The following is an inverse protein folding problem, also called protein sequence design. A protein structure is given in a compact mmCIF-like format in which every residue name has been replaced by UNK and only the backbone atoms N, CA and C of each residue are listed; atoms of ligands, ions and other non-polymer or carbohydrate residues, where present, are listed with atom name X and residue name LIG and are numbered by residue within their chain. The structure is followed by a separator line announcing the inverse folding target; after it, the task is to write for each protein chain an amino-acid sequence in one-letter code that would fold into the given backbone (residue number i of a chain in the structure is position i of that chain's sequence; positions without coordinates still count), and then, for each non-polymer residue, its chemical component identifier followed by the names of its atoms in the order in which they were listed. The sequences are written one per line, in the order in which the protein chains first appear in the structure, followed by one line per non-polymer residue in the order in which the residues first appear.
data_IF_650942381126
#
_entry.id   IF_650942381126
#
_cell.length_a   1.000
_cell.length_b   1.000
_cell.length_c   1.000
_cell.angle_alpha   90.00
_cell.angle_beta   90.00
_cell.angle_gamma   90.00
#
_symmetry.space_group_name_H-M   'P 1'
#
loop_
_entity.id
_entity.type
_entity.pdbx_description
1 polymer ?
#
# COMPACT_ATOMS: atom_id res chain seq x y z
N UNK A 1 -12.91 42.53 -29.96
CA UNK A 1 -13.28 43.43 -31.91
C UNK A 1 -13.98 44.39 -32.11
N UNK A 2 -14.84 44.47 -31.02
CA UNK A 2 -15.70 46.10 -30.82
C UNK A 2 -15.39 47.12 -30.15
N UNK A 3 -14.94 46.43 -28.79
CA UNK A 3 -14.03 47.71 -27.22
C UNK A 3 -12.83 48.31 -28.54
N UNK A 4 -12.00 47.04 -28.73
CA UNK A 4 -10.95 48.34 -29.62
C UNK A 4 -11.16 48.90 -30.64
N UNK A 5 -12.20 48.60 -31.56
CA UNK A 5 -12.56 49.03 -32.41
C UNK A 5 -13.38 50.60 -32.13
N UNK A 6 -14.00 50.61 -30.36
CA UNK A 6 -14.31 51.72 -30.07
C UNK A 6 -13.69 52.64 -29.98
N UNK A 7 -12.23 52.19 -29.10
CA UNK A 7 -11.26 53.01 -28.55
C UNK A 7 -10.51 53.21 -29.39
N UNK A 8 -9.92 52.62 -30.57
CA UNK A 8 -9.54 53.61 -31.77
C UNK A 8 -10.12 54.65 -32.42
N UNK A 9 -11.92 54.36 -32.30
CA UNK A 9 -12.24 55.54 -32.92
C UNK A 9 -12.50 56.57 -31.46
N UNK A 10 -12.18 56.79 -30.60
CA UNK A 10 -12.80 57.94 -30.00
C UNK A 10 -11.21 58.15 -29.96
N UNK A 11 -9.84 57.49 -29.55
CA UNK A 11 -8.50 58.06 -29.91
C UNK A 11 -8.17 58.73 -31.23
N UNK A 12 -9.06 58.64 -32.13
CA UNK A 12 -8.82 59.45 -33.59
C UNK A 12 -9.99 60.53 -33.43
N UNK A 13 -10.44 61.15 -31.98
CA UNK A 13 -11.31 62.28 -31.97
C UNK A 13 -9.92 63.22 -31.72
N UNK A 14 -10.02 64.27 -32.24
CA UNK A 14 -9.58 65.51 -31.90
C UNK A 14 -10.15 66.17 -30.47
N UNK A 15 -9.11 66.68 -29.76
CA UNK A 15 -9.51 67.70 -28.45
C UNK A 15 -10.69 68.22 -28.25
N UNK A 16 -11.14 68.80 -29.21
CA UNK A 16 -13.00 69.74 -28.97
C UNK A 16 -14.16 68.31 -29.07
N UNK A 17 -13.35 67.50 -30.09
CA UNK A 17 -14.67 66.70 -29.88
C UNK A 17 -14.52 65.44 -28.51
N UNK A 18 -13.42 65.30 -28.54
CA UNK A 18 -13.18 64.29 -26.57
C UNK A 18 -13.82 65.41 -25.68
N UNK A 19 -13.62 66.37 -25.69
CA UNK A 19 -13.90 67.69 -24.62
C UNK A 19 -15.76 67.37 -24.33
N UNK A 20 -16.15 67.16 -25.43
CA UNK A 20 -18.02 67.28 -25.55
C UNK A 20 -17.98 65.46 -25.74
N UNK A 21 -17.48 64.82 -25.68
CA UNK A 21 -17.71 63.24 -25.54
C UNK A 21 -18.61 63.14 -24.48
N UNK A 22 -19.82 61.91 -24.46
CA UNK A 22 -20.26 61.54 -23.28
C UNK A 22 -19.60 60.90 -22.34
N UNK A 23 -19.84 61.78 -21.26
CA UNK A 23 -18.40 60.90 -19.88
C UNK A 23 -18.79 59.12 -19.36
N UNK A 24 -20.30 59.22 -19.60
CA UNK A 24 -20.84 57.52 -19.06
C UNK A 24 -20.65 56.55 -20.15
N UNK A 25 -20.51 57.30 -21.63
CA UNK A 25 -20.02 56.49 -22.69
C UNK A 25 -18.53 56.02 -22.46
N UNK A 26 -17.85 56.74 -22.52
CA UNK A 26 -16.21 56.86 -21.61
C UNK A 26 -15.77 55.91 -20.57
N UNK A 27 -16.94 56.25 -19.36
CA UNK A 27 -16.67 55.38 -18.53
C UNK A 27 -17.16 54.12 -18.91
N UNK A 28 -18.25 53.43 -19.26
CA UNK A 28 -18.64 52.29 -20.08
C UNK A 28 -17.29 51.55 -20.95
N UNK A 29 -16.78 52.49 -21.85
CA UNK A 29 -15.58 52.18 -22.65
C UNK A 29 -14.54 51.58 -21.95
N UNK A 30 -14.16 52.16 -20.84
CA UNK A 30 -13.05 51.87 -19.42
C UNK A 30 -13.49 50.90 -19.27
N UNK A 31 -14.83 50.83 -18.58
CA UNK A 31 -14.85 49.43 -17.77
C UNK A 31 -15.06 48.43 -18.28
N UNK A 32 -15.36 47.98 -20.02
CA UNK A 32 -15.30 47.46 -20.59
C UNK A 32 -14.08 46.78 -21.24
N UNK A 33 -13.17 47.37 -21.22
CA UNK A 33 -11.60 47.11 -21.03
C UNK A 33 -11.09 46.47 -19.92
N UNK A 34 -11.46 47.27 -18.95
CA UNK A 34 -10.48 46.06 -18.06
C UNK A 34 -11.57 45.01 -17.83
N UNK A 35 -12.60 44.79 -17.56
CA UNK A 35 -13.08 43.47 -18.32
C UNK A 35 -12.59 42.50 -19.54
N UNK A 36 -12.68 42.89 -20.15
CA UNK A 36 -11.61 42.48 -21.49
C UNK A 36 -10.34 41.81 -20.99
N UNK A 37 -9.28 42.61 -20.71
CA UNK A 37 -8.22 42.38 -19.63
C UNK A 37 -8.65 41.02 -19.23
N UNK A 38 -9.59 41.50 -17.70
CA UNK A 38 -9.29 40.04 -17.02
C UNK A 38 -9.75 38.97 -17.58
N UNK A 39 -10.88 39.29 -18.29
CA UNK A 39 -10.91 37.60 -19.26
C UNK A 39 -10.10 36.94 -20.05
N UNK A 40 -9.06 37.76 -20.73
CA UNK A 40 -7.71 37.41 -21.65
C UNK A 40 -6.78 36.94 -20.65
N UNK A 41 -6.51 37.62 -19.46
CA UNK A 41 -5.57 36.48 -18.56
C UNK A 41 -6.21 35.43 -18.01
N UNK A 42 -7.67 34.91 -17.92
CA UNK A 42 -8.07 33.96 -17.20
C UNK A 42 -8.16 32.75 -18.23
N UNK A 43 -8.08 33.14 -19.92
CA UNK A 43 -8.25 32.77 -21.15
C UNK A 43 -6.64 32.04 -20.94
N UNK A 44 -5.97 32.94 -20.90
CA UNK A 44 -4.44 32.83 -21.01
C UNK A 44 -3.77 31.84 -19.69
N UNK A 45 -4.39 31.91 -19.07
CA UNK A 45 -4.03 30.72 -17.71
C UNK A 45 -4.53 29.45 -17.99
N UNK A 46 -6.04 29.27 -18.83
CA UNK A 46 -6.68 28.24 -19.11
C UNK A 46 -5.85 27.22 -19.96
N UNK A 47 -5.37 28.21 -21.00
CA UNK A 47 -4.34 28.06 -22.32
C UNK A 47 -3.34 27.37 -21.96
N UNK A 48 -3.19 27.87 -20.87
CA UNK A 48 -1.33 27.62 -20.12
C UNK A 48 -1.69 25.72 -19.75
N UNK A 49 -2.71 25.61 -19.43
CA UNK A 49 -2.92 24.09 -18.74
C UNK A 49 -2.45 22.88 -19.58
N UNK A 50 -1.75 22.19 -19.25
CA UNK A 50 -1.54 21.19 -20.43
C UNK A 50 -2.93 20.52 -20.96
N UNK A 51 -2.88 19.50 -21.69
CA UNK A 51 -3.84 18.38 -22.66
C UNK A 51 -4.48 17.91 -21.20
N UNK A 52 -5.28 17.33 -21.32
CA UNK A 52 -6.01 16.52 -20.09
C UNK A 52 -5.37 15.09 -19.94
N UNK A 53 -4.64 14.37 -20.83
CA UNK A 53 -3.95 13.58 -21.45
C UNK A 53 -2.15 13.45 -20.85
N UNK A 54 -1.70 14.81 -20.83
CA UNK A 54 -0.56 15.25 -20.37
C UNK A 54 -0.47 15.36 -18.44
N UNK A 55 -1.35 16.08 -18.20
CA UNK A 55 -1.49 16.36 -17.17
C UNK A 55 -1.11 15.74 -15.72
N UNK A 56 -0.08 16.04 -15.12
CA UNK A 56 0.39 15.46 -13.81
C UNK A 56 0.01 16.33 -12.84
N UNK A 57 0.46 15.73 -11.67
CA UNK A 57 0.27 16.41 -10.37
C UNK A 57 1.19 17.67 -10.20
N UNK A 58 2.18 17.82 -11.03
CA UNK A 58 2.80 19.41 -10.63
C UNK A 58 2.41 20.18 -11.49
N UNK A 59 1.47 20.31 -12.28
CA UNK A 59 0.25 20.85 -12.44
C UNK A 59 -1.11 21.85 -12.08
N UNK A 60 -1.09 20.77 -10.97
CA UNK A 60 -2.35 21.52 -9.98
C UNK A 60 -1.94 23.07 -9.47
N UNK A 61 -0.78 23.01 -9.85
CA UNK A 61 -0.94 24.81 -9.16
C UNK A 61 -0.95 25.72 -9.91
N UNK A 62 -1.08 25.40 -11.51
CA UNK A 62 -1.27 26.13 -12.81
C UNK A 62 -2.79 26.20 -12.76
N UNK A 63 -3.36 24.91 -12.26
CA UNK A 63 -4.86 24.63 -12.55
C UNK A 63 -5.59 25.46 -11.75
N UNK A 64 -5.11 25.36 -10.32
CA UNK A 64 -5.94 26.28 -9.38
C UNK A 64 -5.46 27.71 -9.55
N UNK A 65 -4.34 28.60 -10.14
CA UNK A 65 -4.11 29.85 -10.66
C UNK A 65 -5.10 30.34 -11.56
N UNK A 66 -5.84 29.53 -12.77
CA UNK A 66 -6.39 29.64 -13.84
C UNK A 66 -7.78 29.56 -13.08
N UNK A 67 -8.21 28.65 -12.10
CA UNK A 67 -9.74 28.59 -11.41
C UNK A 67 -9.82 30.05 -10.55
N UNK A 68 -8.66 30.65 -10.15
CA UNK A 68 -8.54 31.80 -8.98
C UNK A 68 -8.93 32.72 -10.15
N UNK A 69 -8.71 33.01 -10.75
CA UNK A 69 -8.42 34.25 -12.20
C UNK A 69 -9.96 34.09 -12.57
N UNK A 70 -10.21 32.61 -12.78
CA UNK A 70 -11.61 32.59 -13.44
C UNK A 70 -13.21 33.45 -12.60
N UNK A 71 -12.75 32.46 -11.28
CA UNK A 71 -13.49 32.67 -10.22
C UNK A 71 -13.63 34.24 -9.36
N UNK A 72 -12.31 35.21 -9.83
CA UNK A 72 -12.60 36.45 -9.63
C UNK A 72 -13.61 37.53 -10.68
N UNK A 73 -13.78 36.71 -11.67
CA UNK A 73 -14.79 37.08 -12.85
C UNK A 73 -15.89 37.31 -12.19
N UNK A 74 -16.64 38.38 -13.27
CA UNK A 74 -18.20 38.64 -12.85
C UNK A 74 -18.74 37.64 -13.45
N UNK A 75 -20.34 37.07 -13.37
CA UNK A 75 -20.81 36.29 -13.87
C UNK A 75 -21.06 36.24 -15.68
N UNK A 76 -21.28 37.83 -16.08
CA UNK A 76 -20.76 38.43 -17.32
C UNK A 76 -19.97 37.66 -17.96
N UNK A 77 -18.42 38.31 -17.41
CA UNK A 77 -17.21 37.47 -17.68
C UNK A 77 -16.83 36.38 -17.71
N UNK A 78 -17.56 36.08 -16.80
CA UNK A 78 -17.09 34.22 -16.96
C UNK A 78 -17.77 33.95 -17.90
N UNK A 79 -19.38 34.35 -18.45
CA UNK A 79 -20.26 33.30 -19.76
C UNK A 79 -19.05 33.88 -21.12
N UNK A 80 -18.26 35.16 -21.19
CA UNK A 80 -17.11 34.96 -22.07
C UNK A 80 -16.13 34.42 -22.26
N UNK A 81 -15.57 33.48 -21.16
CA UNK A 81 -14.26 32.66 -21.45
C UNK A 81 -14.71 31.24 -22.15
N UNK A 82 -13.96 31.54 -23.35
CA UNK A 82 -14.60 30.19 -24.28
C UNK A 82 -13.45 28.98 -24.20
N UNK A 83 -12.45 29.08 -23.36
CA UNK A 83 -11.76 27.53 -23.14
C UNK A 83 -12.10 27.03 -21.41
N UNK A 84 -13.28 27.19 -20.93
CA UNK A 84 -13.89 26.78 -19.58
C UNK A 84 -14.01 25.42 -19.37
N UNK A 85 -14.43 24.80 -20.50
CA UNK A 85 -14.23 23.29 -20.65
C UNK A 85 -12.75 22.76 -20.30
N UNK A 86 -11.74 23.27 -20.77
CA UNK A 86 -10.38 22.64 -20.23
C UNK A 86 -10.36 23.36 -19.14
N UNK A 87 -10.80 23.89 -18.29
CA UNK A 87 -10.59 24.08 -16.75
C UNK A 87 -10.77 23.29 -16.13
N UNK A 88 -12.57 22.68 -16.25
CA UNK A 88 -13.02 21.91 -15.62
C UNK A 88 -12.65 20.46 -16.23
N UNK A 89 -12.31 20.43 -17.50
CA UNK A 89 -11.53 18.62 -17.43
C UNK A 89 -10.43 18.74 -16.68
N UNK A 90 -9.49 19.54 -16.71
CA UNK A 90 -8.18 19.59 -15.93
C UNK A 90 -8.37 18.94 -14.40
N UNK A 91 -9.50 20.20 -14.35
CA UNK A 91 -9.31 19.93 -12.45
C UNK A 91 -10.01 18.50 -12.15
N UNK A 92 -10.56 17.85 -12.91
CA UNK A 92 -11.32 16.37 -12.49
C UNK A 92 -10.06 15.71 -12.77
N UNK A 93 -9.43 15.94 -13.81
CA UNK A 93 -7.96 14.69 -14.26
C UNK A 93 -7.23 15.05 -12.99
N UNK A 94 -6.88 16.46 -12.35
CA UNK A 94 -6.00 16.46 -11.44
C UNK A 94 -6.48 15.87 -10.00
N UNK A 95 -8.07 15.68 -9.66
CA UNK A 95 -8.24 15.09 -8.66
C UNK A 95 -8.53 13.39 -8.83
N UNK A 96 -8.55 13.03 -10.12
CA UNK A 96 -8.22 11.57 -10.45
C UNK A 96 -6.66 11.08 -9.95
N UNK A 97 -6.16 12.07 -10.41
CA UNK A 97 -4.14 11.49 -10.30
C UNK A 97 -4.27 11.74 -8.57
N UNK A 98 -5.00 12.59 -8.19
CA UNK A 98 -4.95 12.61 -6.44
C UNK A 98 -5.25 11.63 -5.73
N UNK A 99 -6.47 11.34 -6.27
CA UNK A 99 -7.17 9.67 -5.88
C UNK A 99 -6.22 8.77 -5.67
N UNK A 100 -5.64 8.69 -7.09
CA UNK A 100 -4.84 7.35 -7.98
C UNK A 100 -3.38 7.30 -6.84
N UNK A 101 -3.27 8.82 -6.52
CA UNK A 101 -1.83 8.81 -5.99
C UNK A 101 -2.08 8.50 -4.24
N UNK A 102 -2.88 8.64 -3.34
CA UNK A 102 -3.57 8.65 -2.16
C UNK A 102 -3.48 6.86 -1.83
N UNK A 103 -4.47 6.11 -3.25
CA UNK A 103 -4.65 4.83 -3.19
C UNK A 103 -3.23 4.11 -3.34
N UNK A 104 -2.69 4.42 -4.42
CA UNK A 104 -1.41 4.19 -4.42
C UNK A 104 -0.30 3.82 -3.20
N UNK A 105 -0.42 4.87 -2.64
CA UNK A 105 0.42 5.39 -0.63
C UNK A 105 -0.54 4.42 -0.03
N UNK A 106 -1.19 4.87 0.07
CA UNK A 106 -2.38 3.20 1.46
C UNK A 106 -1.95 1.97 1.29
N UNK A 107 -1.88 1.99 -0.39
CA UNK A 107 -1.79 0.31 -0.65
C UNK A 107 0.13 0.27 -0.45
N UNK A 108 0.81 1.25 -0.61
CA UNK A 108 2.57 0.97 0.14
C UNK A 108 2.47 0.46 1.42
N UNK A 109 1.56 1.29 2.13
CA UNK A 109 1.76 1.51 3.68
C UNK A 109 0.85 0.47 4.39
N UNK A 110 -0.14 -0.22 3.48
CA UNK A 110 -0.73 -1.68 4.19
C UNK A 110 0.28 -2.59 3.61
N UNK A 111 0.80 -2.73 2.66
CA UNK A 111 1.86 -4.29 2.61
C UNK A 111 3.17 -3.56 3.35
N UNK A 112 3.86 -2.52 3.18
CA UNK A 112 4.75 -2.39 4.55
C UNK A 112 4.95 -2.33 5.77
N UNK A 113 3.40 -2.36 6.27
CA UNK A 113 3.05 -2.73 7.71
C UNK A 113 2.93 -4.50 7.74
N UNK A 114 2.60 -5.37 6.49
CA UNK A 114 2.91 -7.06 7.04
C UNK A 114 4.64 -7.18 6.82
N UNK A 115 4.93 -6.41 5.96
CA UNK A 115 6.47 -6.51 5.43
C UNK A 115 7.35 -6.10 6.87
N UNK A 116 6.68 -5.06 7.76
CA UNK A 116 7.59 -5.10 8.86
C UNK A 116 7.16 -6.31 10.00
N UNK A 117 5.79 -6.47 9.99
CA UNK A 117 5.23 -7.51 10.38
C UNK A 117 6.40 -8.66 10.71
N UNK A 118 6.34 -9.58 9.33
CA UNK A 118 7.26 -10.50 8.68
C UNK A 118 8.76 -10.16 9.44
N UNK A 119 9.27 -9.39 9.11
CA UNK A 119 10.90 -9.41 9.67
C UNK A 119 11.00 -8.54 10.86
N UNK A 120 9.80 -8.67 12.11
CA UNK A 120 9.82 -8.84 13.04
C UNK A 120 9.38 -10.75 13.64
N UNK A 121 9.48 -11.14 12.96
CA UNK A 121 9.79 -12.89 13.44
C UNK A 121 10.89 -13.13 13.54
N UNK A 122 11.01 -14.44 14.57
CA UNK A 122 12.30 -15.21 14.47
C UNK A 122 13.07 -15.85 13.14
N UNK A 123 14.21 -16.00 13.18
CA UNK A 123 14.98 -16.33 12.10
C UNK A 123 14.19 -17.64 12.13
N UNK A 124 14.42 -18.49 10.45
CA UNK A 124 14.12 -20.53 10.68
C UNK A 124 15.02 -20.70 11.80
N UNK A 125 16.51 -20.48 12.11
CA UNK A 125 17.37 -20.79 12.43
C UNK A 125 16.83 -21.15 14.31
N UNK A 126 16.54 -19.92 14.51
CA UNK A 126 16.15 -19.42 15.96
C UNK A 126 14.76 -19.79 16.28
N UNK A 127 14.11 -20.00 15.59
CA UNK A 127 12.80 -20.00 15.32
C UNK A 127 12.04 -21.32 16.73
N UNK A 128 11.53 -21.05 18.05
CA UNK A 128 11.22 -22.22 18.74
C UNK A 128 9.58 -22.00 18.51
N UNK A 129 9.26 -23.40 18.54
CA UNK A 129 7.65 -23.18 17.85
C UNK A 129 6.47 -23.24 19.44
N UNK A 130 7.01 -22.19 20.28
CA UNK A 130 5.97 -21.97 21.34
C UNK A 130 4.45 -21.80 20.91
N UNK A 131 3.41 -21.41 21.89
CA UNK A 131 2.17 -21.09 21.46
C UNK A 131 2.51 -19.64 20.88
N UNK A 132 3.35 -18.75 21.97
CA UNK A 132 3.66 -17.54 21.34
C UNK A 132 3.71 -17.10 20.09
N UNK A 133 5.26 -17.25 19.91
CA UNK A 133 5.25 -17.86 18.01
C UNK A 133 4.38 -18.54 17.18
N UNK A 134 4.16 -19.42 17.40
CA UNK A 134 2.73 -19.94 16.58
C UNK A 134 1.40 -19.31 16.31
N UNK A 135 1.07 -18.50 17.18
CA UNK A 135 0.14 -17.20 17.24
C UNK A 135 0.62 -16.21 16.40
N UNK A 136 1.72 -15.78 16.46
CA UNK A 136 2.37 -14.61 15.75
C UNK A 136 2.24 -15.09 14.37
N UNK A 137 2.69 -15.88 14.14
CA UNK A 137 3.24 -16.53 12.52
C UNK A 137 1.61 -16.46 12.12
N UNK A 138 0.38 -16.91 12.88
CA UNK A 138 -1.21 -16.82 12.60
C UNK A 138 -1.58 -15.14 12.13
N UNK A 139 -1.37 -14.57 12.81
CA UNK A 139 -1.85 -13.11 13.19
C UNK A 139 -0.80 -12.85 11.50
N UNK A 140 0.00 -13.04 11.67
CA UNK A 140 0.89 -12.26 10.60
C UNK A 140 0.18 -12.22 9.23
N UNK A 141 0.21 -14.56 9.13
CA UNK A 141 -0.55 -14.67 7.96
C UNK A 141 -1.99 -14.16 7.96
N UNK A 142 -2.57 -14.06 8.57
CA UNK A 142 -4.25 -13.11 8.79
C UNK A 142 -4.10 -11.76 8.15
N UNK A 143 -3.01 -11.23 8.72
CA UNK A 143 -2.87 -9.95 8.44
C UNK A 143 -2.24 -9.28 6.72
N UNK A 144 -1.83 -10.62 6.50
CA UNK A 144 -1.11 -10.73 4.80
C UNK A 144 -2.96 -11.03 3.88
N UNK A 145 -3.42 -12.24 4.41
CA UNK A 145 -4.25 -12.92 3.72
C UNK A 145 -5.54 -11.69 3.46
N UNK A 146 -5.51 -10.55 4.37
CA UNK A 146 -6.53 -9.50 4.60
C UNK A 146 -6.24 -8.67 3.28
N UNK A 147 -5.13 -8.53 2.93
CA UNK A 147 -4.29 -7.09 1.71
C UNK A 147 -5.60 -8.05 0.66
N UNK A 148 -5.44 -6.91 -0.38
CA UNK A 148 -5.59 -6.85 -1.37
C UNK A 148 -4.73 -7.67 -2.58
N UNK A 149 -4.96 -8.49 -3.99
CA UNK A 149 -3.94 -8.36 -4.54
C UNK A 149 -3.14 -7.93 -4.97
N UNK A 150 -3.64 -6.35 -5.18
CA UNK A 150 -2.70 -4.65 -5.64
C UNK A 150 -1.67 -4.64 -4.25
N UNK A 151 -1.87 -5.13 -2.88
CA UNK A 151 -1.15 -4.96 -1.45
C UNK A 151 -0.47 -6.24 -1.50
N UNK A 152 -0.96 -7.18 -1.92
CA UNK A 152 -0.21 -8.61 -1.92
C UNK A 152 1.45 -8.34 -2.38
N UNK A 153 0.96 -8.13 -4.14
CA UNK A 153 1.96 -7.95 -4.53
C UNK A 153 3.41 -7.14 -4.55
N UNK A 154 3.01 -5.90 -3.14
CA UNK A 154 4.22 -5.17 -2.76
C UNK A 154 4.61 -5.80 -1.31
N UNK A 155 4.40 -7.13 -1.20
CA UNK A 155 4.94 -7.27 0.56
C UNK A 155 5.95 -8.31 -0.47
N UNK A 156 7.24 -8.51 -0.64
CA UNK A 156 8.22 -8.72 -1.09
C UNK A 156 8.87 -9.78 -0.40
N UNK A 157 8.58 -9.92 0.94
CA UNK A 157 9.37 -10.91 1.83
C UNK A 157 8.34 -11.98 2.66
N UNK A 158 7.05 -12.20 1.50
CA UNK A 158 6.03 -13.28 1.88
C UNK A 158 6.47 -14.66 2.06
N UNK A 159 7.78 -15.07 1.07
CA UNK A 159 8.66 -16.45 0.74
C UNK A 159 8.95 -16.49 2.63
N UNK A 160 9.37 -15.51 3.17
CA UNK A 160 10.36 -15.73 4.28
C UNK A 160 8.85 -16.38 5.47
N UNK A 161 7.55 -15.60 5.62
CA UNK A 161 6.69 -16.29 6.28
C UNK A 161 6.62 -17.53 5.84
N UNK A 162 6.34 -18.21 4.60
CA UNK A 162 5.53 -19.38 4.68
C UNK A 162 7.30 -20.18 4.68
N UNK A 163 8.09 -20.02 4.91
CA UNK A 163 9.56 -20.66 5.09
C UNK A 163 8.89 -21.04 6.65
N UNK A 164 9.12 -20.27 7.42
CA UNK A 164 8.90 -20.03 9.34
C UNK A 164 7.77 -21.20 9.35
N UNK A 165 6.56 -20.88 8.66
CA UNK A 165 5.49 -21.46 9.26
C UNK A 165 5.98 -22.86 9.06
N UNK A 166 6.24 -23.31 7.81
CA UNK A 166 6.65 -25.02 7.20
C UNK A 166 8.11 -25.42 8.63
N UNK A 167 9.10 -24.36 8.89
CA UNK A 167 9.70 -24.84 9.86
C UNK A 167 9.23 -24.78 11.23
N UNK A 168 8.63 -23.71 11.57
CA UNK A 168 7.32 -23.83 13.13
C UNK A 168 6.90 -25.74 13.07
N UNK A 169 5.71 -25.71 12.18
CA UNK A 169 5.28 -27.09 11.80
C UNK A 169 5.94 -28.34 11.76
N UNK A 170 7.54 -28.57 11.22
CA UNK A 170 8.16 -29.35 11.39
C UNK A 170 8.69 -29.30 13.08
N UNK A 171 9.27 -27.98 13.44
CA UNK A 171 9.87 -28.24 14.53
C UNK A 171 9.03 -28.74 15.37
N UNK A 172 7.30 -28.25 15.69
CA UNK A 172 7.40 -29.12 16.33
C UNK A 172 6.27 -30.16 16.37
N UNK A 173 6.58 -30.57 15.34
CA UNK A 173 6.00 -32.16 15.43
C UNK A 173 7.20 -32.81 15.64
N UNK A 174 8.49 -32.64 15.38
CA UNK A 174 9.76 -32.98 16.43
C UNK A 174 9.69 -33.10 17.67
N UNK A 175 8.98 -32.29 18.40
CA UNK A 175 8.46 -31.31 19.79
C UNK A 175 7.94 -32.95 20.44
N UNK A 176 7.02 -32.76 19.78
CA UNK A 176 6.17 -34.08 20.20
C UNK A 176 6.45 -35.39 20.13
N UNK A 177 7.60 -35.89 19.35
CA UNK A 177 7.99 -36.97 19.27
C UNK A 177 9.34 -36.72 20.42
N UNK A 178 9.76 -35.88 20.49
CA UNK A 178 11.20 -35.48 21.61
C UNK A 178 9.97 -35.81 23.18
N UNK A 179 8.95 -35.31 23.06
CA UNK A 179 8.32 -35.44 24.24
C UNK A 179 7.68 -37.38 24.63
N UNK A 180 7.66 -37.75 23.75
CA UNK A 180 7.10 -39.22 23.57
C UNK A 180 8.28 -39.94 23.87
N UNK A 181 9.82 -39.71 23.71
CA UNK A 181 10.83 -40.17 24.30
C UNK A 181 11.37 -40.12 25.77
N UNK A 182 11.05 -38.62 26.12
CA UNK A 182 11.70 -38.42 27.18
C UNK A 182 10.43 -38.90 28.25
N UNK A 183 9.14 -39.25 27.84
CA UNK A 183 8.07 -39.97 28.40
C UNK A 183 8.91 -41.64 28.78
N UNK A 184 9.74 -41.94 28.16
CA UNK A 184 9.73 -43.34 28.28
C UNK A 184 11.00 -43.42 29.85
N UNK A 185 11.73 -42.30 30.08
CA UNK A 185 12.51 -41.97 31.59
C UNK A 185 13.32 -43.25 31.39
N UNK A 186 13.47 -43.23 32.60
CA UNK A 186 14.93 -44.68 32.81
C UNK A 186 13.89 -46.39 32.96
N UNK A 187 14.91 -46.74 32.13
CA UNK A 187 14.31 -48.16 31.74
C UNK A 187 15.42 -49.19 32.97
N UNK A 188 14.57 -50.18 33.43
CA UNK A 188 15.18 -51.14 33.92
C UNK A 188 14.58 -52.45 34.34
N UNK A 189 14.99 -53.82 34.89
CA UNK A 189 14.21 -54.67 34.31
C UNK A 189 13.40 -55.12 35.08
N UNK A 190 12.99 -53.97 35.95
CA UNK A 190 11.59 -53.82 36.94
C UNK A 190 10.38 -53.58 36.00
N UNK A 191 10.42 -52.53 35.34
CA UNK A 191 9.68 -51.90 34.78
C UNK A 191 10.09 -51.82 32.91
N UNK A 192 10.64 -52.62 32.43
CA UNK A 192 10.39 -53.09 30.93
C UNK A 192 9.23 -53.34 30.57
N UNK A 193 8.82 -54.55 30.66
CA UNK A 193 7.38 -54.46 30.00
C UNK A 193 6.32 -53.12 30.66
N UNK A 194 6.00 -52.81 31.20
CA UNK A 194 5.27 -51.27 31.56
C UNK A 194 5.39 -50.43 30.14
N UNK A 195 7.09 -50.15 30.58
CA UNK A 195 7.30 -49.39 29.08
C UNK A 195 7.43 -49.61 27.67
N UNK A 196 7.53 -51.07 27.54
CA UNK A 196 7.22 -51.32 26.20
C UNK A 196 6.58 -50.66 25.27
N UNK A 197 5.15 -50.57 25.55
CA UNK A 197 4.45 -49.25 25.28
C UNK A 197 4.71 -48.58 24.35
N UNK A 198 5.32 -47.40 25.72
CA UNK A 198 5.80 -45.93 25.35
C UNK A 198 6.93 -46.60 24.16
N UNK A 199 7.80 -47.36 24.39
CA UNK A 199 9.05 -46.94 23.58
C UNK A 199 8.30 -47.59 22.27
N UNK A 200 7.32 -48.19 21.68
CA UNK A 200 6.75 -48.67 20.58
C UNK A 200 6.18 -47.38 19.86
N UNK A 201 5.50 -46.75 20.63
CA UNK A 201 4.73 -45.28 20.18
C UNK A 201 5.74 -44.28 19.83
N UNK A 202 6.41 -43.59 20.91
CA UNK A 202 7.74 -43.34 20.46
C UNK A 202 8.20 -43.51 18.86
N UNK A 203 8.84 -45.02 18.44
CA UNK A 203 9.17 -45.52 17.85
C UNK A 203 8.71 -44.75 16.69
N UNK A 204 7.00 -45.18 16.71
CA UNK A 204 6.42 -45.29 15.53
C UNK A 204 5.53 -43.45 15.35
N UNK A 205 5.36 -42.76 16.20
CA UNK A 205 5.70 -41.38 15.87
C UNK A 205 7.29 -40.78 15.02
N UNK A 206 8.18 -41.16 15.55
CA UNK A 206 9.43 -41.46 15.13
C UNK A 206 9.65 -41.17 13.31
N UNK A 207 8.82 -42.49 13.35
CA UNK A 207 9.23 -43.55 12.13
C UNK A 207 8.16 -42.30 10.83
N UNK A 208 7.21 -41.99 11.93
CA UNK A 208 6.03 -40.64 10.81
C UNK A 208 6.56 -39.51 10.41
N UNK A 209 7.42 -39.19 10.86
CA UNK A 209 8.79 -37.85 10.73
C UNK A 209 9.04 -38.12 9.07
N UNK A 210 8.73 -36.95 8.50
CA UNK A 210 10.22 -36.43 7.58
C UNK A 210 11.27 -36.63 7.69
N UNK A 211 12.49 -36.66 6.86
CA UNK A 211 14.09 -36.77 7.13
C UNK A 211 14.00 -35.42 7.79
N UNK A 212 13.87 -34.10 7.42
CA UNK A 212 14.03 -32.81 7.91
C UNK A 212 13.52 -32.95 9.05
N UNK A 213 12.05 -33.17 9.90
CA UNK A 213 11.58 -33.74 10.82
C UNK A 213 12.52 -33.98 11.70
N UNK A 214 12.96 -35.47 11.50
CA UNK A 214 13.90 -36.33 12.07
C UNK A 214 15.09 -35.38 12.59
N UNK A 215 15.65 -34.95 11.63
CA UNK A 215 17.20 -33.98 11.97
C UNK A 215 16.00 -32.88 13.07
N UNK A 216 15.29 -32.89 13.78
CA UNK A 216 15.07 -31.54 15.13
C UNK A 216 14.35 -32.70 16.30
N UNK A 217 14.48 -33.78 15.90
CA UNK A 217 14.49 -34.71 17.44
C UNK A 217 16.12 -35.08 17.74
N UNK A 218 16.37 -34.14 18.98
CA UNK A 218 17.40 -34.10 19.73
C UNK A 218 17.79 -35.21 20.57
N UNK A 219 16.79 -36.13 21.14
CA UNK A 219 17.48 -37.15 21.61
C UNK A 219 16.76 -38.26 21.30
N UNK A 220 16.46 -38.32 19.72
CA UNK A 220 16.50 -39.87 18.86
C UNK A 220 17.40 -40.92 19.78
N UNK A 221 19.31 -40.98 20.04
CA UNK A 221 19.92 -41.26 21.02
C UNK A 221 19.40 -42.59 22.14
N UNK A 222 18.39 -41.81 22.46
CA UNK A 222 17.45 -42.21 23.73
C UNK A 222 16.69 -43.37 24.02
N UNK A 223 15.66 -43.22 22.45
CA UNK A 223 15.00 -44.25 21.94
C UNK A 223 15.47 -45.46 21.71
N UNK A 224 16.86 -45.18 20.41
CA UNK A 224 17.54 -46.54 20.38
C UNK A 224 18.31 -47.24 21.29
N UNK A 225 18.22 -46.44 22.70
CA UNK A 225 19.00 -47.08 23.74
C UNK A 225 18.22 -47.92 24.73
N UNK A 226 17.01 -47.53 24.59
CA UNK A 226 15.77 -48.37 25.09
C UNK A 226 15.18 -49.26 24.07
N UNK A 227 15.21 -49.27 22.92
CA UNK A 227 14.56 -50.23 21.91
C UNK A 227 16.16 -51.27 22.32
N UNK A 228 16.94 -50.98 22.20
CA UNK A 228 18.51 -52.18 22.81
C UNK A 228 18.42 -52.75 23.85
N UNK A 229 17.65 -52.04 25.08
CA UNK A 229 17.55 -52.38 26.19
C UNK A 229 16.58 -53.41 26.06
N UNK A 230 15.32 -53.16 25.23
CA UNK A 230 14.20 -54.29 25.63
C UNK A 230 14.47 -55.32 24.34
N UNK A 231 15.32 -55.05 23.98
CA UNK A 231 15.94 -56.40 23.30
C UNK A 231 16.60 -57.58 23.49
N UNK A 232 17.06 -56.84 24.44
CA UNK A 232 18.18 -57.89 25.59
C UNK A 232 17.42 -58.36 26.66
N UNK A 233 16.35 -57.90 27.34
CA UNK A 233 14.96 -58.50 28.21
C UNK A 233 14.20 -59.48 27.45
N UNK A 234 13.97 -59.63 26.14
CA UNK A 234 13.31 -60.73 25.29
C UNK A 234 14.19 -61.94 25.05
N UNK A 235 15.33 -61.98 25.59
CA UNK A 235 16.21 -63.20 25.44
C UNK A 235 16.29 -63.87 26.83
#
# INVERSE_FOLDING_TARGET
AQIKAARIAYDALDDAHKAIFNKDTLRKLLDAEGKGELIEKAVKAIDSIPAADQLTLEDKKTVEKARTLYDALDAESQAAVSNYSKLTEAEVKIAELEEKQAQETADRKAAESVSTAIASLPTAENLIPNDYVLKRLDEVQAAYDALTETQKALVENYETLQTLRTVAADKKAAAEVTEKINAIGTLNAGNHEQKQALVTEARTAYDALSDIQKGYVANYGVLEKAELFLSTCEK
#
